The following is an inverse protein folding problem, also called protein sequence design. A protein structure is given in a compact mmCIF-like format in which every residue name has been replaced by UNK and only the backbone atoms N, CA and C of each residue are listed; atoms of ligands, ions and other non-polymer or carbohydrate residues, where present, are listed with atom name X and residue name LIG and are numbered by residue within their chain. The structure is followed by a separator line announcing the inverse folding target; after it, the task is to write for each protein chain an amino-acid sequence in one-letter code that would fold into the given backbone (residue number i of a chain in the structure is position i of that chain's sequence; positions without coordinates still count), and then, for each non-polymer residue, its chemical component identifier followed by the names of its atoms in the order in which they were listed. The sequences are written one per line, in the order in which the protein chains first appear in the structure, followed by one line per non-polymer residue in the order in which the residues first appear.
data_IF_028498717190
#
_entry.id   IF_028498717190
#
_cell.length_a   1.000
_cell.length_b   1.000
_cell.length_c   1.000
_cell.angle_alpha   90.00
_cell.angle_beta   90.00
_cell.angle_gamma   90.00
#
_symmetry.space_group_name_H-M   'P 1'
#
loop_
_entity.id
_entity.type
_entity.pdbx_description
1 polymer ?
#
# COMPACT_ATOMS: atom_id res chain seq x y z
N UNK A 1 9.57 54.20 -42.06
CA UNK A 1 9.80 52.82 -42.37
C UNK A 1 11.30 52.29 -41.14
N UNK A 2 10.93 52.93 -39.60
CA UNK A 2 12.09 52.43 -38.85
C UNK A 2 11.38 51.73 -37.63
N UNK A 3 9.81 51.75 -37.42
CA UNK A 3 8.96 51.52 -36.61
C UNK A 3 9.01 49.20 -36.40
N UNK A 4 9.55 49.23 -37.15
CA UNK A 4 8.77 47.76 -37.55
C UNK A 4 9.78 47.10 -36.83
N UNK A 5 11.33 47.38 -36.68
CA UNK A 5 12.24 46.68 -35.94
C UNK A 5 12.52 46.38 -34.54
N UNK A 6 12.05 47.57 -33.57
CA UNK A 6 12.11 47.55 -32.52
C UNK A 6 10.98 46.55 -31.55
N UNK A 7 9.49 47.14 -32.34
CA UNK A 7 8.87 45.63 -32.01
C UNK A 7 8.78 44.41 -31.81
N UNK A 8 9.74 43.95 -32.91
CA UNK A 8 10.11 42.59 -33.21
C UNK A 8 11.22 42.26 -32.08
N UNK A 9 12.04 43.27 -31.90
CA UNK A 9 13.01 42.71 -30.53
C UNK A 9 12.44 42.79 -29.18
N UNK A 10 11.18 43.20 -28.92
CA UNK A 10 10.61 43.67 -27.75
C UNK A 10 9.88 42.33 -27.60
N UNK A 11 9.23 41.90 -28.59
CA UNK A 11 8.58 40.49 -28.52
C UNK A 11 9.61 39.26 -28.46
N UNK A 12 10.78 39.23 -29.15
CA UNK A 12 11.89 37.99 -29.13
C UNK A 12 12.45 38.06 -27.52
N UNK A 13 12.58 38.89 -27.05
CA UNK A 13 12.77 38.79 -25.72
C UNK A 13 12.00 38.46 -24.40
N UNK A 14 11.05 39.06 -25.00
CA UNK A 14 9.54 38.35 -23.97
C UNK A 14 9.45 37.29 -23.82
N UNK A 15 9.66 36.68 -25.66
CA UNK A 15 9.33 34.95 -25.79
C UNK A 15 10.57 34.22 -24.96
N UNK A 16 11.64 34.74 -24.74
CA UNK A 16 12.59 33.72 -24.27
C UNK A 16 12.64 33.65 -22.98
N UNK A 17 12.44 35.09 -22.73
CA UNK A 17 11.60 35.02 -21.11
C UNK A 17 10.46 34.18 -20.80
N UNK A 18 9.67 33.67 -21.66
CA UNK A 18 8.55 32.86 -21.71
C UNK A 18 8.94 31.82 -21.34
N UNK A 19 9.59 31.59 -22.27
CA UNK A 19 10.26 30.12 -22.43
C UNK A 19 10.76 29.37 -21.47
N UNK A 20 11.82 30.63 -20.74
CA UNK A 20 13.01 30.10 -20.04
C UNK A 20 12.60 29.49 -18.28
N UNK A 21 10.75 30.07 -18.26
CA UNK A 21 10.25 30.45 -16.94
C UNK A 21 9.96 29.24 -17.32
N UNK A 22 8.73 28.86 -18.18
CA UNK A 22 7.68 27.54 -18.67
C UNK A 22 8.43 26.60 -18.25
N UNK A 23 10.15 26.36 -19.00
CA UNK A 23 10.61 25.20 -18.47
C UNK A 23 12.08 25.17 -17.36
N UNK A 24 11.29 26.00 -16.40
CA UNK A 24 11.83 26.01 -15.26
C UNK A 24 10.87 25.14 -13.97
N UNK A 25 9.90 26.31 -14.91
CA UNK A 25 8.31 25.91 -13.61
C UNK A 25 8.33 23.86 -13.77
N UNK A 26 8.29 23.49 -15.23
CA UNK A 26 8.00 22.25 -16.33
C UNK A 26 8.91 21.34 -15.22
N UNK A 27 10.47 21.36 -15.41
CA UNK A 27 11.24 21.09 -14.50
C UNK A 27 10.96 20.65 -12.78
N UNK A 28 10.88 21.52 -12.12
CA UNK A 28 10.37 21.69 -10.53
C UNK A 28 8.91 20.72 -10.32
N UNK A 29 8.29 20.99 -11.57
CA UNK A 29 7.11 20.10 -11.57
C UNK A 29 7.22 18.60 -11.90
N UNK A 30 8.25 18.10 -12.35
CA UNK A 30 8.51 16.78 -12.75
C UNK A 30 9.08 16.19 -11.73
N UNK A 31 9.84 16.90 -11.09
CA UNK A 31 10.59 16.19 -9.97
C UNK A 31 10.21 16.47 -8.46
N UNK A 32 9.09 17.13 -8.36
CA UNK A 32 7.94 16.85 -7.21
C UNK A 32 7.23 15.67 -8.18
N UNK A 33 6.79 15.84 -9.32
CA UNK A 33 5.61 14.52 -9.04
C UNK A 33 6.60 12.95 -9.03
N UNK A 34 7.86 13.20 -9.31
CA UNK A 34 9.20 11.46 -9.00
C UNK A 34 9.22 11.67 -8.09
N UNK A 35 9.31 12.58 -6.96
CA UNK A 35 9.17 12.53 -5.41
C UNK A 35 7.85 11.70 -4.87
N UNK A 36 6.75 12.31 -5.17
CA UNK A 36 5.56 12.22 -4.77
C UNK A 36 5.52 10.12 -5.66
N UNK A 37 5.43 9.97 -6.45
CA UNK A 37 5.61 8.89 -7.35
C UNK A 37 6.79 8.09 -6.50
N UNK A 38 7.92 8.16 -5.58
CA UNK A 38 8.44 7.31 -5.12
C UNK A 38 7.74 7.45 -3.92
N UNK A 39 7.76 8.07 -3.44
CA UNK A 39 6.93 8.22 -1.84
C UNK A 39 5.56 7.30 -1.96
N UNK A 40 4.89 7.20 -2.89
CA UNK A 40 3.39 6.30 -3.18
C UNK A 40 4.05 4.69 -3.46
N UNK A 41 5.13 4.58 -4.02
CA UNK A 41 6.26 3.52 -4.43
C UNK A 41 6.43 2.64 -2.91
N UNK A 42 6.83 3.64 -2.08
CA UNK A 42 7.36 3.50 -0.49
C UNK A 42 6.24 2.38 0.13
N UNK A 43 5.51 3.44 -0.17
CA UNK A 43 4.22 3.08 0.69
C UNK A 43 3.30 1.72 -0.02
N UNK A 44 3.59 1.72 -0.87
CA UNK A 44 3.08 0.76 -1.52
C UNK A 44 4.05 -0.80 -1.32
N UNK A 45 5.13 -0.03 -1.07
CA UNK A 45 6.28 -2.28 -0.83
C UNK A 45 5.93 -2.03 0.88
N UNK A 46 5.95 -0.96 1.73
CA UNK A 46 5.48 -1.25 3.07
C UNK A 46 3.99 -2.04 2.80
N UNK A 47 3.11 -1.71 2.45
CA UNK A 47 1.74 -2.77 2.58
C UNK A 47 1.99 -4.14 1.84
N UNK A 48 2.81 -3.97 0.70
CA UNK A 48 3.20 -5.56 0.68
C UNK A 48 3.96 -6.33 1.47
N UNK A 49 4.79 -5.78 2.30
CA UNK A 49 5.80 -6.18 3.29
C UNK A 49 4.68 -6.57 4.34
N UNK A 50 3.63 -5.66 4.68
CA UNK A 50 2.72 -6.41 6.27
C UNK A 50 1.57 -7.26 5.85
N UNK A 51 1.28 -7.55 4.22
CA UNK A 51 0.58 -8.51 3.65
C UNK A 51 1.53 -10.03 3.56
N UNK A 52 2.61 -10.23 3.65
CA UNK A 52 3.39 -10.76 3.88
C UNK A 52 3.36 -11.62 5.26
N UNK A 53 3.84 -10.40 6.52
CA UNK A 53 3.72 -10.64 7.71
C UNK A 53 2.63 -11.29 8.03
N UNK A 54 1.04 -11.01 7.88
CA UNK A 54 0.04 -10.91 8.37
C UNK A 54 -0.20 -12.64 7.65
N UNK A 55 -0.07 -12.84 6.17
CA UNK A 55 -0.30 -14.18 5.67
C UNK A 55 1.07 -15.18 6.54
N UNK A 56 2.39 -14.82 7.18
CA UNK A 56 2.97 -15.62 7.63
C UNK A 56 2.29 -16.05 8.88
N UNK A 57 1.82 -15.02 9.71
CA UNK A 57 1.47 -15.10 11.06
C UNK A 57 0.48 -15.69 11.20
N UNK A 58 -1.10 -15.63 10.00
CA UNK A 58 -1.81 -16.39 10.20
C UNK A 58 -1.74 -18.03 9.72
N UNK A 59 -0.80 -18.30 8.68
CA UNK A 59 -0.07 -19.47 8.76
C UNK A 59 0.55 -20.17 10.01
N UNK A 60 1.39 -19.70 10.88
CA UNK A 60 1.81 -19.52 11.93
C UNK A 60 1.09 -20.11 12.94
N UNK A 61 -0.38 -19.62 13.23
CA UNK A 61 -1.30 -19.86 14.04
C UNK A 61 -2.11 -20.91 13.77
N UNK A 62 -2.18 -21.46 12.22
CA UNK A 62 -2.96 -22.20 11.80
C UNK A 62 -2.34 -23.69 12.13
N UNK A 63 -0.89 -23.92 11.97
CA UNK A 63 -0.04 -24.85 12.28
C UNK A 63 0.34 -25.30 13.26
N UNK A 64 -0.04 -24.14 14.37
CA UNK A 64 -0.05 -24.70 15.82
C UNK A 64 -1.74 -25.07 16.09
N UNK A 65 -2.60 -24.50 15.78
CA UNK A 65 -4.29 -25.39 15.88
C UNK A 65 -3.89 -26.88 15.45
N UNK A 66 -3.21 -27.18 14.35
CA UNK A 66 -3.11 -28.76 13.55
C UNK A 66 -2.06 -29.10 15.01
N UNK A 67 -0.80 -28.60 15.33
CA UNK A 67 -0.81 -29.42 16.26
C UNK A 67 -1.25 -29.53 17.39
N UNK A 68 -1.88 -28.92 17.62
CA UNK A 68 -2.80 -29.27 19.17
C UNK A 68 -3.71 -29.97 18.78
N UNK A 69 -4.52 -30.14 17.55
CA UNK A 69 -5.17 -31.38 17.49
C UNK A 69 -5.02 -32.53 17.00
N UNK A 70 -4.01 -32.80 16.71
CA UNK A 70 -2.88 -33.36 16.91
C UNK A 70 -2.68 -34.78 17.64
N UNK A 71 -1.94 -33.42 19.16
CA UNK A 71 -1.65 -33.86 20.10
C UNK A 71 -3.10 -34.18 20.76
N UNK A 72 -4.14 -33.28 20.85
CA UNK A 72 -5.23 -34.42 21.03
C UNK A 72 -5.66 -35.28 20.72
N UNK A 73 -5.48 -35.85 19.73
CA UNK A 73 -6.28 -37.28 18.99
C UNK A 73 -5.03 -38.32 19.55
N UNK A 74 -3.74 -38.35 19.58
CA UNK A 74 -2.57 -39.27 20.32
C UNK A 74 -2.91 -39.62 21.26
N UNK A 75 -2.98 -37.82 22.68
CA UNK A 75 -3.55 -38.51 23.81
C UNK A 75 -5.09 -39.14 24.05
N UNK A 76 -5.75 -39.49 23.15
CA UNK A 76 -6.94 -40.20 23.08
C UNK A 76 -8.03 -39.29 24.04
N UNK A 77 -7.71 -37.86 24.24
CA UNK A 77 -8.52 -36.97 24.68
C UNK A 77 -9.80 -37.07 24.30
N UNK A 78 -10.66 -37.04 25.52
CA UNK A 78 -12.59 -37.28 25.64
C UNK A 78 -12.80 -36.29 26.52
N UNK A 79 -14.50 -36.38 26.22
CA UNK A 79 -15.41 -35.49 27.43
C UNK A 79 -14.53 -33.97 27.17
N UNK A 80 -14.45 -33.78 28.23
CA UNK A 80 -14.19 -31.74 28.56
C UNK A 80 -12.96 -31.69 28.08
N UNK A 81 -11.44 -32.74 28.52
CA UNK A 81 -10.51 -32.53 27.88
C UNK A 81 -10.44 -31.84 26.72
N UNK A 82 -11.18 -32.80 25.81
CA UNK A 82 -11.49 -32.94 24.28
C UNK A 82 -12.55 -31.40 23.73
N UNK A 83 -13.61 -31.02 24.54
CA UNK A 83 -14.18 -29.79 24.33
C UNK A 83 -13.01 -28.31 24.29
N UNK A 84 -12.55 -28.61 25.69
CA UNK A 84 -11.40 -27.33 25.74
C UNK A 84 -10.21 -27.11 24.86
N UNK A 85 -9.76 -28.12 24.06
CA UNK A 85 -8.79 -28.30 23.05
C UNK A 85 -9.62 -27.72 21.64
N UNK A 86 -10.89 -28.25 21.58
CA UNK A 86 -11.53 -27.79 20.24
C UNK A 86 -12.11 -26.58 20.60
N UNK A 87 -12.49 -25.72 21.61
CA UNK A 87 -12.46 -24.62 21.69
C UNK A 87 -11.08 -23.61 21.84
N UNK A 88 -10.15 -23.98 22.30
CA UNK A 88 -8.50 -23.40 21.61
C UNK A 88 -8.38 -23.58 20.20
N UNK A 89 -8.69 -24.62 19.52
CA UNK A 89 -8.59 -24.97 18.20
C UNK A 89 -9.60 -23.15 17.33
N UNK A 90 -10.62 -22.94 17.85
CA UNK A 90 -11.55 -22.68 17.44
C UNK A 90 -11.03 -20.77 17.34
N UNK A 91 -10.13 -20.65 18.87
CA UNK A 91 -9.96 -19.17 18.75
C UNK A 91 -8.97 -19.24 17.85
N UNK A 92 -8.17 -19.91 17.52
CA UNK A 92 -6.95 -20.05 16.56
C UNK A 92 -7.50 -19.65 14.95
N UNK A 93 -8.46 -20.32 15.25
CA UNK A 93 -8.87 -20.36 13.61
C UNK A 93 -9.99 -19.00 13.10
N UNK A 94 -10.25 -18.44 13.96
CA UNK A 94 -10.72 -16.85 14.45
C UNK A 94 -9.59 -16.07 14.11
N UNK A 95 -8.79 -16.22 14.71
CA UNK A 95 -7.39 -15.50 14.46
C UNK A 95 -6.68 -15.57 13.73
N UNK A 96 -6.50 -16.53 13.02
CA UNK A 96 -6.04 -16.54 11.70
C UNK A 96 -6.86 -16.20 10.47
N UNK A 97 -8.06 -16.41 10.72
CA UNK A 97 -9.26 -15.49 9.84
C UNK A 97 -8.91 -13.77 10.05
N UNK A 98 -8.80 -13.24 11.25
CA UNK A 98 -8.22 -11.74 11.42
C UNK A 98 -7.69 -11.58 10.42
N UNK A 99 -6.18 -12.10 10.73
CA UNK A 99 -4.68 -11.67 10.10
C UNK A 99 -4.92 -11.93 8.62
N UNK A 100 -5.35 -12.65 7.71
CA UNK A 100 -5.97 -13.18 6.31
C UNK A 100 -6.67 -11.85 6.22
N UNK A 101 -7.84 -11.34 6.76
CA UNK A 101 -8.51 -10.34 6.26
C UNK A 101 -7.82 -9.02 6.31
N UNK A 102 -6.87 -8.85 7.40
CA UNK A 102 -6.06 -7.91 6.87
C UNK A 102 -4.65 -8.15 6.16
N UNK A 103 -4.10 -9.20 6.02
CA UNK A 103 -3.38 -9.00 4.61
C UNK A 103 -4.16 -8.61 3.17
N UNK A 104 -5.39 -9.31 3.23
CA UNK A 104 -6.08 -8.41 2.03
C UNK A 104 -6.68 -7.35 1.70
N UNK A 105 -6.77 -6.68 3.00
CA UNK A 105 -6.70 -4.87 3.62
C UNK A 105 -4.97 -4.57 2.94
N UNK A 106 -4.19 -4.79 2.89
CA UNK A 106 -2.93 -4.21 2.99
C UNK A 106 -2.46 -4.91 1.40
N UNK A 107 -3.18 -5.74 0.80
CA UNK A 107 -2.78 -6.01 -0.29
C UNK A 107 -3.67 -5.14 -1.26
N UNK A 108 -4.92 -4.93 -1.05
CA UNK A 108 -5.54 -3.56 -1.06
C UNK A 108 -5.06 -2.25 -1.32
N UNK A 109 -4.48 -1.55 -0.06
CA UNK A 109 -3.73 -0.68 -0.05
C UNK A 109 -2.32 -0.61 -1.06
N UNK A 110 -1.79 -1.71 -1.05
CA UNK A 110 -0.61 -1.88 -2.21
C UNK A 110 -0.59 -1.66 -3.83
N UNK A 111 -2.13 -2.40 -4.02
CA UNK A 111 -2.69 -2.01 -5.51
C UNK A 111 -3.25 -0.40 -5.49
N UNK A 112 -3.85 0.35 -4.50
CA UNK A 112 -3.86 1.76 -4.60
C UNK A 112 -3.31 2.57 -5.30
N UNK A 113 -2.27 2.24 -3.96
CA UNK A 113 -0.61 2.90 -3.61
C UNK A 113 0.30 2.80 -5.12
N UNK A 114 0.14 1.55 -5.98
CA UNK A 114 0.90 1.57 -7.29
C UNK A 114 0.06 2.03 -8.29
N UNK A 115 -1.10 2.27 -8.02
CA UNK A 115 -1.74 2.92 -9.00
C UNK A 115 -1.36 4.63 -9.11
N UNK A 116 -1.74 4.83 -7.71
CA UNK A 116 -1.40 6.22 -7.71
C UNK A 116 -0.23 6.80 -8.04
N UNK A 117 0.82 5.78 -8.18
CA UNK A 117 2.56 6.11 -8.24
C UNK A 117 2.80 6.26 -9.74
N UNK A 118 1.65 5.49 -10.91
CA UNK A 118 1.77 6.02 -12.04
C UNK A 118 0.86 7.02 -12.39
N UNK A 119 0.12 7.66 -11.74
CA UNK A 119 -0.30 8.71 -11.87
C UNK A 119 -0.22 9.72 -10.94
N UNK A 120 0.42 10.28 -10.29
CA UNK A 120 1.01 10.69 -9.12
C UNK A 120 0.65 12.20 -8.93
N UNK A 121 0.16 12.67 -10.46
CA UNK A 121 -0.46 14.13 -10.15
C UNK A 121 -1.95 14.38 -9.75
N UNK A 122 -2.62 12.89 -9.57
CA UNK A 122 -4.06 12.70 -9.60
C UNK A 122 -3.95 12.48 -7.75
N UNK A 123 -5.18 12.94 -6.93
CA UNK A 123 -5.19 13.00 -5.51
C UNK A 123 -5.59 11.56 -5.20
N UNK A 124 -4.95 11.20 -4.31
CA UNK A 124 -5.47 10.00 -3.88
C UNK A 124 -6.42 10.05 -2.48
N UNK A 125 -7.33 9.20 -3.38
CA UNK A 125 -8.79 8.94 -2.52
C UNK A 125 -8.18 8.47 -0.53
N UNK A 126 -8.69 8.98 0.23
CA UNK A 126 -8.36 8.29 1.83
C UNK A 126 -8.59 6.62 1.98
N UNK A 127 -7.79 6.47 3.02
CA UNK A 127 -7.69 5.11 3.12
C UNK A 127 -9.17 4.62 4.14
N UNK A 128 -9.59 3.28 3.44
CA UNK A 128 -10.22 2.66 4.34
C UNK A 128 -10.37 2.43 5.47
N UNK A 129 -10.81 2.39 6.23
CA UNK A 129 -10.53 1.85 8.28
C UNK A 129 -10.03 0.46 7.71
N UNK A 130 -9.13 0.38 9.09
CA UNK A 130 -8.70 -1.11 9.59
C UNK A 130 -9.44 -1.88 9.68
N UNK A 131 -9.94 -3.38 9.48
CA UNK A 131 -10.60 -4.16 9.51
C UNK A 131 -10.52 -4.14 11.03
N UNK A 132 -11.66 -4.73 12.20
CA UNK A 132 -11.57 -4.88 13.36
C UNK A 132 -11.24 -6.71 13.53
N UNK A 133 -10.96 -7.00 15.00
CA UNK A 133 -11.06 -8.75 15.12
C UNK A 133 -12.60 -8.95 15.22
#
# INVERSE_FOLDING_TARGET
MRDARFRLQVRLRTLLVLVAVSSVLGYYGAEKLRQRSASLQALAFRHARLKKFCLADANSILRRAVRVNRLARRLGLTGEAKASKQLEIAQYQKHATFLRNRAAYHAGLELKYLQAANRPWLPVKPDPPVPKP
#
